data_IF_736992688799
#
_entry.id   IF_736992688799
#
_cell.length_a   1.000
_cell.length_b   1.000
_cell.length_c   1.000
_cell.angle_alpha   90.00
_cell.angle_beta   90.00
_cell.angle_gamma   90.00
#
_symmetry.space_group_name_H-M   'P 1'
#
loop_
_entity.id
_entity.type
_entity.pdbx_description
1 polymer ?
#
# COMPACT_ATOMS: atom_id res chain seq x y z
N UNK A 1 -45.65 -21.97 -39.95
CA UNK A 1 -44.97 -22.00 -41.06
C UNK A 1 -43.65 -21.19 -40.74
N UNK A 2 -42.38 -21.80 -40.36
CA UNK A 2 -41.15 -22.33 -40.66
C UNK A 2 -40.40 -21.43 -41.29
N UNK A 3 -39.25 -21.34 -41.77
CA UNK A 3 -38.14 -21.77 -40.43
C UNK A 3 -37.11 -21.04 -40.54
N UNK A 4 -36.35 -20.61 -39.43
CA UNK A 4 -34.94 -20.33 -39.53
C UNK A 4 -33.95 -21.25 -39.76
N UNK A 5 -32.90 -20.90 -40.45
CA UNK A 5 -31.21 -21.40 -40.90
C UNK A 5 -30.65 -20.38 -41.35
N UNK A 6 -29.63 -19.67 -41.06
CA UNK A 6 -28.26 -20.39 -40.68
C UNK A 6 -27.11 -20.74 -42.00
N UNK A 7 -26.32 -19.60 -42.12
CA UNK A 7 -25.23 -19.83 -42.43
C UNK A 7 -24.07 -18.41 -42.24
N UNK A 8 -23.12 -19.28 -41.15
CA UNK A 8 -22.01 -18.37 -40.34
C UNK A 8 -21.17 -17.68 -41.67
N UNK A 9 -20.34 -16.46 -41.16
CA UNK A 9 -19.68 -16.07 -41.88
C UNK A 9 -18.69 -15.46 -40.72
N UNK A 10 -17.65 -15.61 -40.31
CA UNK A 10 -16.69 -15.71 -39.44
C UNK A 10 -15.72 -14.12 -39.27
N UNK A 11 -16.22 -13.34 -38.95
CA UNK A 11 -15.43 -11.75 -38.72
C UNK A 11 -14.36 -11.79 -37.39
N UNK A 12 -12.88 -11.85 -37.71
CA UNK A 12 -12.11 -11.55 -36.90
C UNK A 12 -12.01 -10.48 -36.17
N UNK A 13 -11.67 -10.38 -34.45
CA UNK A 13 -11.56 -9.01 -34.38
C UNK A 13 -10.20 -8.98 -33.76
N UNK A 14 -9.65 -8.19 -34.69
CA UNK A 14 -8.16 -7.18 -34.66
C UNK A 14 -8.80 -6.48 -33.32
N UNK A 15 -8.13 -6.78 -32.05
CA UNK A 15 -8.16 -5.49 -31.09
C UNK A 15 -6.77 -4.89 -31.55
N UNK A 16 -7.40 -3.80 -31.90
CA UNK A 16 -6.64 -1.90 -31.82
C UNK A 16 -6.29 -1.84 -30.65
N UNK A 17 -5.08 -1.97 -29.88
CA UNK A 17 -4.76 -0.82 -28.59
C UNK A 17 -4.23 -0.01 -29.27
N UNK A 18 -5.04 1.26 -28.77
CA UNK A 18 -4.35 2.60 -29.33
C UNK A 18 -3.99 2.78 -27.67
N UNK A 19 -2.49 2.64 -27.66
CA UNK A 19 -1.68 3.09 -26.18
C UNK A 19 -1.03 4.35 -26.62
N UNK A 20 -1.97 5.52 -25.66
CA UNK A 20 -1.51 7.01 -25.78
C UNK A 20 -0.24 6.99 -25.17
N UNK A 21 1.11 7.71 -25.77
CA UNK A 21 2.31 7.54 -25.29
C UNK A 21 2.11 9.17 -24.44
N UNK A 22 1.84 9.01 -23.18
CA UNK A 22 2.35 10.46 -22.29
C UNK A 22 3.69 10.56 -22.22
N UNK A 23 4.87 11.36 -23.23
CA UNK A 23 5.63 12.16 -22.71
C UNK A 23 5.49 12.45 -21.38
N UNK A 24 5.93 12.53 -20.59
CA UNK A 24 6.95 12.95 -19.34
C UNK A 24 7.04 14.04 -19.67
N UNK A 25 6.50 14.92 -19.29
CA UNK A 25 6.95 16.37 -19.29
C UNK A 25 7.72 16.73 -17.66
N UNK A 26 9.24 17.74 -18.40
CA UNK A 26 10.40 17.90 -17.47
C UNK A 26 9.89 18.06 -16.47
N UNK A 27 8.74 18.67 -15.95
CA UNK A 27 8.51 19.30 -14.44
C UNK A 27 8.14 17.96 -13.27
N UNK A 28 7.77 17.02 -14.23
CA UNK A 28 7.20 16.09 -13.11
C UNK A 28 8.83 15.05 -11.87
N UNK A 29 9.60 15.66 -13.09
CA UNK A 29 11.46 15.25 -12.31
C UNK A 29 11.28 15.40 -11.14
N UNK A 30 10.81 16.79 -10.80
CA UNK A 30 11.16 17.37 -9.70
C UNK A 30 10.37 16.58 -8.08
N UNK A 31 9.18 16.19 -8.90
CA UNK A 31 8.40 15.70 -7.36
C UNK A 31 8.33 14.15 -7.26
N UNK A 32 9.53 13.28 -7.88
CA UNK A 32 9.52 11.64 -7.42
C UNK A 32 10.32 11.38 -6.24
N UNK A 33 10.27 11.19 -5.84
CA UNK A 33 11.48 10.54 -4.68
C UNK A 33 12.81 9.72 -5.62
N UNK A 34 13.41 10.38 -5.14
CA UNK A 34 14.73 9.62 -5.60
C UNK A 34 14.75 8.04 -6.13
N UNK A 35 13.88 7.34 -5.46
CA UNK A 35 14.31 5.95 -5.70
C UNK A 35 12.92 4.85 -6.75
N UNK A 36 11.72 5.92 -7.11
CA UNK A 36 10.64 5.08 -7.45
C UNK A 36 10.70 5.01 -8.91
N UNK A 37 12.10 4.63 -9.49
CA UNK A 37 11.62 4.05 -11.02
C UNK A 37 13.18 3.22 -11.22
N UNK A 38 12.61 2.04 -11.79
CA UNK A 38 12.66 0.95 -11.86
C UNK A 38 12.51 1.16 -13.61
N UNK A 39 13.74 1.22 -14.32
CA UNK A 39 13.74 1.58 -15.85
C UNK A 39 13.84 -0.27 -16.35
N UNK A 40 13.10 -0.74 -16.66
CA UNK A 40 13.39 -1.91 -17.70
C UNK A 40 13.16 -1.45 -19.23
N UNK A 41 14.77 -1.56 -19.75
CA UNK A 41 14.60 -1.82 -21.44
C UNK A 41 13.97 -2.77 -21.97
N UNK A 42 12.83 -2.32 -22.82
CA UNK A 42 12.32 -3.46 -23.55
C UNK A 42 12.35 -3.11 -24.88
N UNK A 43 13.41 -3.49 -25.60
CA UNK A 43 13.43 -3.57 -27.27
C UNK A 43 12.63 -3.69 -27.99
N UNK A 44 11.67 -2.85 -28.37
CA UNK A 44 10.77 -3.43 -29.42
C UNK A 44 10.98 -3.63 -31.01
N UNK A 45 10.15 -4.46 -31.93
CA UNK A 45 10.48 -4.48 -33.50
C UNK A 45 10.97 -3.17 -34.24
N UNK A 46 12.14 -3.55 -34.29
CA UNK A 46 12.67 -2.04 -34.90
C UNK A 46 13.95 -1.34 -34.63
N UNK A 47 14.16 -2.06 -33.39
CA UNK A 47 15.57 -0.98 -32.83
C UNK A 47 14.99 0.05 -31.75
N UNK A 48 13.53 0.61 -31.76
CA UNK A 48 13.39 1.47 -30.80
C UNK A 48 12.88 1.52 -29.32
N UNK A 49 14.41 1.98 -28.23
CA UNK A 49 14.05 1.84 -27.11
C UNK A 49 13.31 2.31 -26.49
N UNK A 50 12.28 2.14 -25.81
CA UNK A 50 11.50 2.84 -25.25
C UNK A 50 11.52 2.60 -23.52
N UNK A 51 11.88 3.60 -22.66
CA UNK A 51 11.92 3.31 -20.88
C UNK A 51 10.29 3.47 -20.69
N UNK A 52 10.21 2.22 -19.99
CA UNK A 52 8.90 2.66 -19.61
C UNK A 52 9.46 2.34 -18.09
N UNK A 53 9.03 4.42 -17.89
CA UNK A 53 9.43 4.15 -16.45
C UNK A 53 7.97 3.63 -15.12
N UNK A 54 8.35 2.16 -14.75
CA UNK A 54 7.40 1.61 -13.89
C UNK A 54 7.55 2.46 -12.63
N UNK A 55 6.82 3.12 -12.37
CA UNK A 55 7.12 3.81 -11.06
C UNK A 55 6.61 2.68 -10.23
N UNK A 56 7.34 2.37 -9.36
CA UNK A 56 7.51 1.37 -8.16
C UNK A 56 6.04 1.10 -7.92
N UNK A 57 5.28 0.02 -7.37
CA UNK A 57 4.22 -0.16 -6.50
C UNK A 57 4.54 0.40 -5.21
N UNK A 58 5.31 0.31 -4.73
CA UNK A 58 5.69 0.47 -3.53
C UNK A 58 6.13 1.90 -3.03
N UNK A 59 5.07 3.36 -2.61
CA UNK A 59 5.09 4.48 -2.55
C UNK A 59 5.76 4.85 -1.04
N UNK A 60 5.52 4.53 -0.01
CA UNK A 60 5.75 4.64 1.26
C UNK A 60 6.03 3.74 1.85
N UNK A 61 6.87 3.74 2.92
CA UNK A 61 7.51 1.97 3.52
C UNK A 61 8.37 3.17 5.09
N UNK A 62 7.90 3.42 5.90
CA UNK A 62 8.45 4.24 7.36
C UNK A 62 8.35 3.72 9.11
N UNK A 63 9.14 3.31 9.49
CA UNK A 63 8.85 3.64 10.76
C UNK A 63 9.29 4.82 11.66
N UNK A 64 8.17 5.76 12.22
CA UNK A 64 8.71 6.50 12.51
C UNK A 64 8.40 7.31 14.05
N UNK A 65 8.96 8.19 14.63
CA UNK A 65 8.41 8.41 16.26
C UNK A 65 7.70 9.71 16.33
N UNK A 66 7.57 10.15 14.47
CA UNK A 66 6.53 11.25 14.64
C UNK A 66 4.89 10.82 14.43
N UNK A 67 4.30 11.74 14.67
CA UNK A 67 2.66 11.44 14.49
C UNK A 67 2.63 11.25 13.09
N UNK A 68 1.72 10.40 12.65
CA UNK A 68 1.35 9.81 11.17
C UNK A 68 0.14 10.68 10.37
N UNK A 69 0.33 10.52 9.23
CA UNK A 69 -0.96 11.62 8.54
C UNK A 69 -1.74 10.98 7.57
N UNK A 70 -3.55 10.47 7.92
CA UNK A 70 -3.50 9.87 7.00
C UNK A 70 -3.69 10.38 5.16
N UNK A 71 -3.73 11.77 5.04
CA UNK A 71 -3.20 12.12 4.21
C UNK A 71 -2.03 12.22 3.41
N UNK A 72 -0.99 12.16 4.02
CA UNK A 72 0.11 11.39 3.67
C UNK A 72 -0.02 10.22 2.98
N UNK A 73 0.28 9.39 3.45
CA UNK A 73 -0.91 7.58 3.11
C UNK A 73 -1.41 7.89 1.84
N UNK A 74 -2.25 8.09 1.85
CA UNK A 74 -3.13 8.71 1.11
C UNK A 74 -2.91 9.50 -0.21
N UNK A 75 -2.25 10.09 -0.39
CA UNK A 75 -1.23 11.23 -1.63
C UNK A 75 -0.32 9.93 -1.73
N UNK A 76 0.27 9.00 -1.11
CA UNK A 76 1.29 8.06 -1.62
C UNK A 76 0.95 7.21 -2.66
N UNK A 77 -0.39 6.32 -2.49
CA UNK A 77 -1.28 5.82 -3.42
C UNK A 77 -2.36 6.79 -4.23
N UNK A 78 -2.34 7.74 -3.96
CA UNK A 78 -3.48 8.58 -5.18
C UNK A 78 -2.47 8.30 -6.86
N UNK A 79 -3.56 7.59 -7.60
CA UNK A 79 -2.55 7.52 -8.94
C UNK A 79 -3.75 7.68 -9.79
N UNK A 80 -3.93 8.85 -11.08
CA UNK A 80 -5.00 8.50 -12.04
C UNK A 80 -5.38 7.05 -12.57
N UNK A 81 -4.97 6.11 -12.31
CA UNK A 81 -5.53 4.70 -12.81
C UNK A 81 -6.19 4.10 -11.93
N UNK A 82 -6.35 4.17 -10.78
CA UNK A 82 -6.77 4.22 -9.84
C UNK A 82 -8.33 4.72 -9.23
N UNK A 83 -9.14 3.72 -9.67
CA UNK A 83 -10.61 3.62 -9.29
C UNK A 83 -11.02 2.90 -7.97
N UNK A 84 -10.39 3.02 -7.32
CA UNK A 84 -10.25 2.56 -5.61
C UNK A 84 -8.78 2.71 -5.05
N UNK A 85 -8.80 3.69 -3.48
CA UNK A 85 -8.60 3.67 -2.61
C UNK A 85 -8.68 3.35 -1.49
N UNK A 86 -7.85 2.84 -0.64
CA UNK A 86 -8.94 1.31 0.35
C UNK A 86 -7.26 1.88 1.69
N UNK A 87 -7.95 2.81 2.93
CA UNK A 87 -6.98 2.93 3.52
C UNK A 87 -7.61 2.19 5.00
N UNK A 88 -6.43 1.82 5.58
CA UNK A 88 -6.45 1.12 7.08
C UNK A 88 -6.05 2.46 8.38
N UNK A 89 -6.69 2.74 9.49
CA UNK A 89 -6.00 3.42 10.02
C UNK A 89 -6.38 3.10 11.69
N UNK A 90 -4.93 2.67 12.12
CA UNK A 90 -5.08 1.81 13.34
C UNK A 90 -5.15 3.25 14.53
N UNK A 91 -5.73 3.12 15.64
CA UNK A 91 -5.91 4.50 16.52
C UNK A 91 -5.82 4.12 18.11
N UNK A 92 -5.06 4.45 18.52
CA UNK A 92 -4.80 3.63 20.06
C UNK A 92 -6.31 3.93 20.92
N UNK A 93 -6.45 3.19 21.35
CA UNK A 93 -8.32 3.08 22.11
C UNK A 93 -7.61 3.46 23.98
N UNK A 94 -9.14 3.88 24.19
CA UNK A 94 -8.74 4.17 25.57
C UNK A 94 -8.97 3.06 26.48
N UNK A 95 -8.87 1.14 25.90
CA UNK A 95 -9.49 0.36 26.86
C UNK A 95 -8.90 -0.81 25.62
N UNK A 96 -8.17 -1.56 26.73
CA UNK A 96 -7.81 -3.09 25.74
C UNK A 96 -8.38 -3.70 27.06
N UNK A 97 -9.09 -4.81 27.00
CA UNK A 97 -9.31 -5.91 27.28
C UNK A 97 -9.72 -5.74 28.96
N UNK A 98 -10.74 -4.68 28.94
CA UNK A 98 -11.32 -4.30 30.28
C UNK A 98 -11.00 -3.51 31.20
N UNK A 99 -9.68 -2.95 31.04
CA UNK A 99 -8.75 -1.82 31.77
C UNK A 99 -8.54 -0.74 31.25
N UNK A 100 -8.39 0.49 32.00
CA UNK A 100 -8.26 1.55 31.45
C UNK A 100 -7.12 1.48 30.77
N UNK A 101 -6.18 2.28 29.69
CA UNK A 101 -5.17 2.25 29.55
C UNK A 101 -4.79 4.00 29.45
N UNK A 102 -3.56 4.08 30.17
CA UNK A 102 -3.33 5.77 30.70
C UNK A 102 -2.17 6.35 29.30
N UNK A 103 -1.47 5.17 29.02
CA UNK A 103 -0.40 5.70 28.17
C UNK A 103 -0.25 4.46 27.64
N UNK A 104 0.65 4.35 26.26
CA UNK A 104 0.74 3.01 25.16
C UNK A 104 2.11 3.61 24.42
N UNK A 105 3.31 2.60 24.82
CA UNK A 105 4.24 3.21 23.69
C UNK A 105 4.94 2.26 22.81
N UNK A 106 5.10 2.26 21.78
CA UNK A 106 5.64 1.20 20.75
C UNK A 106 7.01 1.49 20.77
N UNK A 107 7.66 -0.08 20.57
CA UNK A 107 9.22 -0.17 20.31
C UNK A 107 9.52 -1.00 19.37
N UNK A 108 10.15 -0.83 18.23
CA UNK A 108 10.48 -1.91 16.73
C UNK A 108 12.37 -2.08 17.19
N UNK A 109 12.51 -3.27 16.29
CA UNK A 109 13.69 -3.79 16.23
C UNK A 109 14.40 -2.97 15.12
N UNK A 110 15.47 -2.62 15.12
CA UNK A 110 16.14 -2.36 13.87
C UNK A 110 15.85 -2.51 12.89
N UNK A 111 15.55 -4.22 12.49
CA UNK A 111 15.12 -4.64 10.99
C UNK A 111 13.36 -4.05 11.10
N UNK A 112 12.87 -3.16 11.33
CA UNK A 112 11.47 -3.77 11.75
C UNK A 112 11.13 -2.69 9.74
N UNK A 113 11.97 -2.04 9.42
CA UNK A 113 11.21 -0.88 8.49
C UNK A 113 11.63 -1.64 6.92
N UNK A 114 12.53 -2.39 7.64
CA UNK A 114 13.43 -3.97 6.50
C UNK A 114 12.06 -4.34 6.20
N UNK A 115 11.78 -5.53 7.40
CA UNK A 115 10.53 -6.12 7.22
C UNK A 115 9.14 -5.53 6.66
N UNK A 116 9.04 -4.89 7.25
CA UNK A 116 8.12 -3.68 6.62
C UNK A 116 7.54 -3.88 4.98
N UNK A 117 8.79 -3.59 4.43
CA UNK A 117 9.09 -3.21 3.15
C UNK A 117 9.05 -4.47 2.40
N UNK A 118 9.69 -5.77 3.09
CA UNK A 118 9.80 -6.99 2.85
C UNK A 118 7.73 -7.65 2.85
N UNK A 119 7.54 -6.99 3.71
CA UNK A 119 5.67 -7.47 3.24
C UNK A 119 4.99 -6.97 2.03
N UNK A 120 5.61 -5.09 2.41
CA UNK A 120 5.03 -4.36 1.07
C UNK A 120 5.25 -5.23 -0.35
N UNK A 121 6.21 -5.62 -0.19
CA UNK A 121 6.85 -6.04 -1.72
C UNK A 121 5.95 -7.90 -1.91
N UNK A 122 5.36 -8.32 -0.85
CA UNK A 122 5.03 -10.01 -0.76
C UNK A 122 3.66 -9.17 -1.54
N UNK A 123 2.83 -8.03 -0.84
CA UNK A 123 1.87 -7.73 -1.06
C UNK A 123 1.91 -7.43 -2.16
N UNK A 124 2.85 -6.62 -2.94
CA UNK A 124 2.73 -5.96 -4.45
C UNK A 124 3.09 -7.54 -5.68
N UNK A 125 3.52 -8.48 -5.15
CA UNK A 125 3.76 -10.01 -5.95
C UNK A 125 2.23 -11.02 -5.90
N UNK A 126 1.87 -10.85 -4.57
CA UNK A 126 0.75 -11.41 -4.64
C UNK A 126 -0.86 -10.65 -5.12
N UNK A 127 -0.99 -9.16 -5.22
CA UNK A 127 -1.96 -8.47 -5.61
C UNK A 127 -1.15 -7.41 -6.91
N UNK A 128 -0.74 -8.56 -8.04
CA UNK A 128 0.02 -7.77 -9.16
C UNK A 128 -1.15 -6.25 -9.71
N UNK A 129 -2.41 -6.48 -9.50
CA UNK A 129 -3.37 -5.42 -9.87
C UNK A 129 -3.18 -3.73 -8.58
N UNK A 130 -2.51 -4.37 -7.55
CA UNK A 130 -2.32 -3.19 -6.61
C UNK A 130 -1.24 -1.72 -7.47
N UNK A 131 -1.95 -0.67 -7.80
CA UNK A 131 -0.79 0.30 -8.70
C UNK A 131 0.02 1.05 -7.53
N UNK A 132 -0.40 0.96 -6.44
CA UNK A 132 0.42 1.27 -5.38
C UNK A 132 0.28 1.05 -3.98
N UNK A 133 1.23 0.90 -3.21
CA UNK A 133 1.25 0.44 -1.73
C UNK A 133 1.55 1.33 -0.74
N UNK A 134 1.29 1.74 0.34
CA UNK A 134 2.19 2.08 1.38
C UNK A 134 1.49 2.10 2.93
N UNK A 135 2.54 2.18 3.54
CA UNK A 135 2.30 1.22 4.80
C UNK A 135 3.96 2.32 5.98
N UNK A 136 2.85 3.18 7.24
CA UNK A 136 3.87 3.68 8.01
C UNK A 136 3.63 3.10 9.18
N UNK A 137 4.25 3.31 10.59
CA UNK A 137 4.13 2.72 12.10
C UNK A 137 4.74 3.79 12.14
N UNK A 138 4.25 4.31 13.74
CA UNK A 138 4.78 5.09 14.78
C UNK A 138 5.33 3.90 15.77
N UNK A 139 6.24 4.68 16.56
CA UNK A 139 6.93 3.69 17.62
C UNK A 139 7.25 5.58 18.56
N UNK A 140 7.73 4.88 19.50
CA UNK A 140 7.66 6.08 20.87
C UNK A 140 6.50 5.66 21.75
N UNK A 141 5.81 6.99 22.19
CA UNK A 141 4.92 7.24 23.19
C UNK A 141 4.22 7.85 22.78
N UNK A 142 2.79 7.25 22.87
CA UNK A 142 1.59 7.73 22.07
C UNK A 142 0.18 8.19 22.88
N UNK A 143 -0.32 8.92 22.56
CA UNK A 143 -1.65 9.15 23.69
C UNK A 143 -3.07 8.38 23.28
N UNK A 144 -4.00 8.07 23.58
CA UNK A 144 -5.32 8.14 23.12
C UNK A 144 -5.90 8.64 22.23
N UNK A 145 -6.25 8.26 21.27
CA UNK A 145 -6.51 8.77 19.83
C UNK A 145 -5.42 9.16 18.81
N UNK A 146 -4.17 8.91 18.75
CA UNK A 146 -2.88 8.70 18.45
C UNK A 146 -3.12 7.71 17.01
N UNK A 147 -2.65 8.03 15.79
CA UNK A 147 -2.44 6.86 14.93
C UNK A 147 -1.14 6.15 15.19
N UNK A 148 -1.19 4.94 15.39
CA UNK A 148 -0.37 4.41 15.61
C UNK A 148 0.55 3.13 14.27
N UNK A 149 -0.79 3.35 13.30
CA UNK A 149 -0.39 2.66 11.86
C UNK A 149 -1.20 3.21 10.73
N UNK A 150 -0.86 3.30 9.44
CA UNK A 150 -1.66 4.11 9.05
C UNK A 150 -1.03 2.93 7.09
N UNK A 151 -1.81 2.01 6.50
CA UNK A 151 -1.43 1.56 5.36
C UNK A 151 -2.79 1.82 4.77
N UNK A 152 -2.32 1.53 3.27
CA UNK A 152 -3.32 2.06 1.99
C UNK A 152 -2.68 1.34 0.68
N UNK A 153 -3.63 0.83 0.04
CA UNK A 153 -3.38 -0.03 -1.46
C UNK A 153 -4.74 1.14 -2.29
N UNK A 154 -4.11 1.34 -3.24
CA UNK A 154 -4.89 1.83 -4.40
C UNK A 154 -5.17 0.42 -5.54
N UNK A 155 -6.05 0.34 -6.12
CA UNK A 155 -6.30 -0.41 -7.27
C UNK A 155 -7.43 0.27 -8.57
N UNK A 156 -7.16 -0.28 -9.49
CA UNK A 156 -8.43 0.00 -10.83
C UNK A 156 -9.61 -0.35 -10.28
N UNK A 157 -9.94 -1.15 -9.25
CA UNK A 157 -11.15 -1.58 -8.66
C UNK A 157 -11.40 -1.82 -7.33
N UNK A 158 -12.03 -1.66 -6.53
CA UNK A 158 -12.12 -1.51 -5.45
C UNK A 158 -12.07 -2.53 -4.37
N UNK A 159 -13.05 -3.93 -5.12
CA UNK A 159 -12.86 -5.12 -4.65
C UNK A 159 -11.69 -5.38 -4.23
N UNK A 160 -10.47 -5.38 -5.15
CA UNK A 160 -9.00 -5.95 -5.07
C UNK A 160 -8.21 -5.08 -4.19
N UNK A 161 -8.70 -3.50 -3.86
CA UNK A 161 -7.98 -2.59 -3.34
C UNK A 161 -8.31 -3.07 -1.44
N UNK A 162 -9.82 -3.90 -1.32
CA UNK A 162 -9.96 -4.04 -0.14
C UNK A 162 -9.09 -5.17 0.18
N UNK A 163 -8.97 -6.58 -0.51
CA UNK A 163 -8.05 -7.63 0.08
C UNK A 163 -6.67 -7.27 0.34
N UNK A 164 -6.12 -6.35 -0.62
CA UNK A 164 -4.63 -6.32 -0.57
C UNK A 164 -4.60 -5.34 0.67
N UNK A 165 -5.37 -4.28 1.06
CA UNK A 165 -5.29 -3.31 1.85
C UNK A 165 -5.83 -4.65 3.52
N UNK A 166 -6.79 -5.19 3.06
CA UNK A 166 -6.79 -5.68 4.54
C UNK A 166 -5.62 -7.12 4.97
N UNK A 167 -4.89 -7.96 3.77
CA UNK A 167 -3.84 -8.87 3.54
C UNK A 167 -2.38 -7.66 4.16
N UNK A 168 -2.36 -6.79 3.66
CA UNK A 168 -1.14 -5.79 4.03
C UNK A 168 -1.14 -5.55 5.54
N UNK A 169 -1.94 -4.74 6.32
CA UNK A 169 -2.13 -5.33 7.29
C UNK A 169 -2.38 -6.23 8.46
N UNK A 170 -2.89 -7.19 8.12
CA UNK A 170 -2.87 -8.74 8.81
C UNK A 170 -1.15 -9.25 8.62
N UNK A 171 -0.57 -9.23 7.25
CA UNK A 171 0.92 -9.71 7.24
C UNK A 171 1.76 -8.89 8.25
N UNK A 172 1.56 -7.24 8.32
CA UNK A 172 2.24 -6.42 9.16
C UNK A 172 2.34 -7.07 10.45
N UNK A 173 1.03 -6.76 11.05
CA UNK A 173 0.93 -6.89 12.41
C UNK A 173 1.61 -8.70 12.85
N UNK A 174 1.31 -9.66 12.14
CA UNK A 174 2.50 -10.79 12.39
C UNK A 174 3.85 -10.98 11.85
N UNK A 175 4.05 -10.11 11.04
CA UNK A 175 5.99 -10.06 10.65
C UNK A 175 6.58 -8.99 11.06
N UNK A 176 6.17 -8.14 11.25
CA UNK A 176 7.21 -6.43 11.37
C UNK A 176 7.30 -6.20 13.29
N UNK A 177 8.61 -6.89 13.42
CA UNK A 177 8.87 -6.64 14.82
C UNK A 177 8.48 -5.31 16.01
N UNK A 178 7.55 -4.97 15.74
CA UNK A 178 6.76 -3.96 17.09
C UNK A 178 6.32 -4.58 18.09
N UNK A 179 6.46 -3.90 18.98
CA UNK A 179 5.80 -4.05 20.62
C UNK A 179 5.09 -3.34 20.82
N UNK A 180 4.09 -3.40 22.05
CA UNK A 180 2.99 -2.44 22.28
C UNK A 180 3.00 -2.59 23.72
N UNK A 181 4.30 -1.62 24.54
CA UNK A 181 4.02 -1.38 25.59
C UNK A 181 2.88 -0.88 26.30
N UNK A 182 1.73 -1.42 27.56
CA UNK A 182 0.47 -0.40 27.64
C UNK A 182 1.01 -0.60 29.32
N UNK A 183 0.54 0.90 29.29
CA UNK A 183 0.36 1.52 30.96
C UNK A 183 -1.03 1.75 31.81
N UNK A 184 -1.36 0.51 32.27
CA UNK A 184 -2.65 0.91 32.96
C UNK A 184 -3.34 2.11 34.56
N UNK A 185 -4.11 1.59 34.23
CA UNK A 185 -4.53 2.96 35.78
C UNK A 185 -4.11 2.14 36.92
N UNK A 186 -4.34 1.28 37.18
CA UNK A 186 -4.23 0.71 38.51
C UNK A 186 -2.30 0.37 38.57
N UNK A 187 -1.48 1.37 37.60
CA UNK A 187 -0.05 0.93 38.17
C UNK A 187 0.66 -0.06 37.39
N UNK A 188 -0.08 -0.81 37.05
CA UNK A 188 0.73 -2.47 36.28
C UNK A 188 1.07 -1.70 34.91
N UNK A 189 2.19 -2.56 34.06
CA UNK A 189 2.50 -2.15 32.99
C UNK A 189 2.26 -4.03 32.29
N UNK A 190 2.33 -3.74 30.89
CA UNK A 190 2.17 -5.24 29.86
C UNK A 190 2.96 -4.77 28.85
N UNK A 191 3.31 -5.95 28.54
CA UNK A 191 4.08 -5.91 27.09
C UNK A 191 3.10 -6.78 26.06
N UNK A 192 2.55 -6.50 24.92
CA UNK A 192 1.83 -7.18 24.17
C UNK A 192 2.79 -7.12 22.59
N UNK A 193 3.25 -8.72 21.98
CA UNK A 193 3.84 -8.86 20.97
C UNK A 193 2.96 -9.41 19.97
N UNK A 194 3.37 -8.55 19.14
CA UNK A 194 2.43 -9.14 17.64
C UNK A 194 1.41 -7.67 17.59
N UNK A 195 1.30 -6.60 17.48
CA UNK A 195 0.82 -5.40 17.33
C UNK A 195 -0.17 -5.62 16.21
#
# INVERSE_FOLDING_TARGET
>A
MALFTSKRKRRSWEFGWSVVAYQCPDQLRALLPQQAAIANRLTGPGGDTRYLCRVSQIRLIAIRDTPLSVDEVRNAIADPAAGGEVLFVGTVRDKDADKGVTALAYSAHPSAEAELRKVAESIAAKYPEAIAVAAVHRIGELAIGDLAVVVGVSCAHRAEAFHACHALIDELKVTVPVWKHQRFTDGTDEWVGSA
#
